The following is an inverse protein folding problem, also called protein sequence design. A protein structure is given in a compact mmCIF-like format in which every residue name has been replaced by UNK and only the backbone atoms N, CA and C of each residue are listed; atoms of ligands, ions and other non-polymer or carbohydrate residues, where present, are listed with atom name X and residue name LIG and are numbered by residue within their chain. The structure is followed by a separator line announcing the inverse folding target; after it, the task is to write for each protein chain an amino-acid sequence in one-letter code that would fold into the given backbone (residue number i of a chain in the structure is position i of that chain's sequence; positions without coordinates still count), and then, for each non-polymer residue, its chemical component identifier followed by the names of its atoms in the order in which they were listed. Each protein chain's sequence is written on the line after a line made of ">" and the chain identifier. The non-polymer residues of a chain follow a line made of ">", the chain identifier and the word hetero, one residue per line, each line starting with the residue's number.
data_IF_439812207930
#
_entry.id   IF_439812207930
#
_cell.length_a   1.000
_cell.length_b   1.000
_cell.length_c   1.000
_cell.angle_alpha   90.00
_cell.angle_beta   90.00
_cell.angle_gamma   90.00
#
_symmetry.space_group_name_H-M   'P 1'
#
loop_
_entity.id
_entity.type
_entity.pdbx_description
1 polymer ?
#
# COMPACT_ATOMS: atom_id res chain seq x y z
N UNK A 1 11.79 -25.44 5.77
CA UNK A 1 11.23 -24.27 5.76
C UNK A 1 10.04 -23.81 6.40
N UNK A 2 9.88 -22.98 7.69
CA UNK A 2 8.52 -22.72 7.76
C UNK A 2 7.39 -22.60 6.74
N UNK A 3 6.42 -23.00 6.50
CA UNK A 3 5.10 -22.68 5.89
C UNK A 3 4.64 -21.60 6.04
N UNK A 4 4.48 -20.52 4.83
CA UNK A 4 3.60 -19.28 5.27
C UNK A 4 2.49 -19.53 5.17
N UNK A 5 1.70 -18.73 6.42
CA UNK A 5 0.39 -18.78 6.86
C UNK A 5 -0.02 -18.28 5.68
N UNK A 6 -0.76 -18.64 5.29
CA UNK A 6 -2.31 -18.01 3.84
C UNK A 6 -3.82 -17.61 4.85
N UNK A 7 -3.74 -16.64 4.79
CA UNK A 7 -4.96 -15.84 5.64
C UNK A 7 -6.21 -15.68 4.37
N UNK A 8 -7.05 -16.21 4.04
CA UNK A 8 -8.34 -15.56 3.73
C UNK A 8 -9.31 -14.16 4.86
N UNK A 9 -9.36 -12.82 4.35
CA UNK A 9 -9.75 -12.03 4.97
C UNK A 9 -11.47 -11.66 4.17
N UNK A 10 -12.04 -10.77 5.17
CA UNK A 10 -13.10 -9.86 3.91
C UNK A 10 -12.48 -8.58 4.57
N UNK A 11 -12.68 -7.63 3.23
CA UNK A 11 -12.85 -6.73 3.19
C UNK A 11 -12.74 -5.57 4.14
N UNK A 12 -13.61 -5.72 4.84
CA UNK A 12 -14.19 -5.13 6.14
C UNK A 12 -13.57 -6.34 7.25
N UNK A 13 -12.56 -6.44 7.89
CA UNK A 13 -12.41 -7.45 9.02
C UNK A 13 -12.76 -7.28 10.11
N UNK A 14 -12.96 -8.18 11.02
CA UNK A 14 -13.39 -7.44 12.62
C UNK A 14 -11.90 -7.16 13.26
N UNK A 15 -12.16 -6.71 14.49
CA UNK A 15 -10.50 -6.53 14.98
C UNK A 15 -9.93 -8.07 15.79
N UNK A 16 -10.51 -8.71 15.80
CA UNK A 16 -10.30 -10.39 16.21
C UNK A 16 -9.51 -10.43 14.91
N UNK A 17 -9.88 -10.82 13.67
CA UNK A 17 -9.35 -11.15 12.15
C UNK A 17 -8.31 -10.57 12.27
N UNK A 18 -7.60 -9.26 12.40
CA UNK A 18 -7.21 -8.60 12.05
C UNK A 18 -5.39 -8.74 12.90
N UNK A 19 -6.22 -8.68 14.91
CA UNK A 19 -5.22 -9.12 15.65
C UNK A 19 -4.45 -10.89 15.41
N UNK A 20 -5.06 -11.58 14.97
CA UNK A 20 -4.77 -12.88 14.48
C UNK A 20 -3.38 -12.64 13.07
N UNK A 21 -3.62 -12.17 12.45
CA UNK A 21 -2.44 -11.71 11.30
C UNK A 21 -0.90 -11.40 11.78
N UNK A 22 0.17 -12.18 11.84
CA UNK A 22 1.32 -11.78 11.46
C UNK A 22 1.85 -11.03 10.65
N UNK A 23 2.92 -10.51 11.16
CA UNK A 23 3.96 -9.99 9.62
C UNK A 23 4.53 -10.88 8.71
N UNK A 24 4.34 -11.42 7.72
CA UNK A 24 4.98 -12.16 7.31
C UNK A 24 3.87 -12.89 6.59
N UNK A 25 2.75 -13.21 7.20
CA UNK A 25 1.55 -14.02 6.56
C UNK A 25 1.00 -13.37 4.79
N UNK A 26 0.71 -14.59 4.34
CA UNK A 26 0.39 -14.13 3.10
C UNK A 26 -1.20 -13.92 2.88
N UNK A 27 -1.95 -12.54 2.80
CA UNK A 27 -3.37 -12.46 2.62
C UNK A 27 -3.90 -12.51 1.56
N UNK A 28 -5.33 -12.96 1.54
CA UNK A 28 -5.96 -13.00 0.17
C UNK A 28 -7.33 -12.15 0.73
N UNK A 29 -7.74 -11.18 -0.49
CA UNK A 29 -9.49 -10.12 0.17
C UNK A 29 -10.60 -10.91 -0.51
N UNK A 30 -11.81 -10.94 0.25
CA UNK A 30 -12.71 -11.31 -0.47
C UNK A 30 -13.95 -9.99 -0.01
N UNK A 31 -14.80 -9.34 -0.74
CA UNK A 31 -15.30 -8.39 -0.72
C UNK A 31 -15.27 -6.82 -1.47
N UNK A 32 -15.76 -5.81 -0.79
CA UNK A 32 -15.18 -4.84 -1.96
C UNK A 32 -13.81 -3.62 -1.69
N UNK A 33 -13.43 -3.44 -2.00
CA UNK A 33 -12.23 -2.58 -2.02
C UNK A 33 -11.83 -0.82 -2.46
N UNK A 34 -11.76 -0.17 -1.87
CA UNK A 34 -11.61 1.38 -2.78
C UNK A 34 -9.71 1.67 -2.77
N UNK A 35 -10.11 2.69 -3.72
CA UNK A 35 -8.99 3.55 -3.98
C UNK A 35 -8.86 4.67 -3.46
N UNK A 36 -7.62 5.13 -2.85
CA UNK A 36 -7.52 6.26 -2.38
C UNK A 36 -6.12 7.03 -2.74
N UNK A 37 -5.34 7.64 -3.29
CA UNK A 37 -4.33 8.53 -3.37
C UNK A 37 -3.98 10.13 -3.38
N UNK A 38 -3.20 10.31 -3.30
CA UNK A 38 -3.00 11.73 -3.52
C UNK A 38 -3.96 13.04 -3.42
N UNK A 39 -4.94 12.45 -4.54
CA UNK A 39 -5.88 13.52 -5.21
C UNK A 39 -6.68 13.63 -4.14
N UNK A 40 -7.36 11.87 -3.69
CA UNK A 40 -8.39 11.95 -2.90
C UNK A 40 -8.08 12.52 -1.56
N UNK A 41 -6.57 12.47 -1.12
CA UNK A 41 -6.07 12.71 0.22
C UNK A 41 -6.57 14.24 0.42
N UNK A 42 -5.57 14.96 -0.47
CA UNK A 42 -5.98 16.05 -0.63
C UNK A 42 -7.61 16.85 -0.54
N UNK A 43 -8.28 15.89 -1.70
CA UNK A 43 -10.10 16.64 -1.96
C UNK A 43 -10.52 16.21 -0.26
N UNK A 44 -10.37 15.53 0.56
CA UNK A 44 -11.14 15.14 1.39
C UNK A 44 -10.54 15.71 2.70
N UNK A 45 -9.09 15.62 2.86
CA UNK A 45 -8.53 16.17 4.20
C UNK A 45 -8.13 17.34 4.40
N UNK A 46 -7.88 18.04 2.62
CA UNK A 46 -7.48 19.60 2.81
C UNK A 46 -8.33 20.25 1.76
N UNK A 47 -9.22 19.82 1.27
CA UNK A 47 -10.69 20.68 0.75
C UNK A 47 -11.79 20.15 1.63
N UNK A 48 -11.91 19.78 2.27
CA UNK A 48 -13.17 18.78 3.33
C UNK A 48 -13.90 18.43 2.57
N UNK A 49 -13.58 17.65 1.22
CA UNK A 49 -14.69 17.39 0.96
C UNK A 49 -15.51 16.06 1.73
N UNK A 50 -16.47 15.59 1.69
CA UNK A 50 -17.01 14.64 2.27
C UNK A 50 -16.93 13.35 1.43
N UNK A 51 -16.64 12.31 2.09
CA UNK A 51 -16.88 10.46 1.93
C UNK A 51 -17.85 9.95 1.30
N UNK A 52 -17.57 9.47 0.23
CA UNK A 52 -18.61 8.83 0.00
C UNK A 52 -19.57 7.72 1.15
N UNK A 53 -20.67 8.27 1.16
CA UNK A 53 -21.63 7.47 2.85
C UNK A 53 -21.38 5.83 2.50
N UNK A 54 -21.23 5.13 1.21
CA UNK A 54 -20.94 3.93 1.18
C UNK A 54 -19.53 3.36 1.76
N UNK A 55 -18.66 4.28 1.92
CA UNK A 55 -17.59 3.27 2.23
C UNK A 55 -17.34 3.23 3.70
N UNK A 56 -17.25 3.79 4.58
CA UNK A 56 -17.45 3.44 5.81
C UNK A 56 -18.06 1.63 6.01
N UNK A 57 -19.32 1.58 5.79
CA UNK A 57 -20.28 0.36 5.55
C UNK A 57 -19.65 -0.75 4.54
N UNK A 58 -19.25 -0.19 3.73
CA UNK A 58 -18.83 -1.53 2.47
C UNK A 58 -17.47 -1.81 2.37
N UNK A 59 -16.55 -0.67 2.86
CA UNK A 59 -15.43 -1.24 2.83
C UNK A 59 -14.34 -0.48 3.37
N UNK A 60 -13.68 -1.19 4.53
CA UNK A 60 -12.36 -1.27 5.49
C UNK A 60 -10.86 -1.28 4.99
N UNK A 61 -10.86 -1.33 3.49
CA UNK A 61 -9.74 -1.71 3.14
C UNK A 61 -9.78 -0.75 1.56
N UNK A 62 -8.27 -0.01 2.13
CA UNK A 62 -7.70 1.41 1.12
C UNK A 62 -6.70 0.66 0.43
N UNK A 63 -6.70 0.98 -0.93
CA UNK A 63 -5.77 0.38 -1.87
C UNK A 63 -4.82 1.49 -2.88
N UNK A 64 -3.71 1.61 -2.35
CA UNK A 64 -2.84 2.70 -2.97
C UNK A 64 -2.64 2.56 -4.64
N UNK A 65 -3.14 2.04 -5.49
CA UNK A 65 -3.43 2.12 -6.52
C UNK A 65 -4.42 3.01 -7.35
N UNK A 66 -3.54 2.87 -8.58
CA UNK A 66 -4.65 3.18 -9.90
C UNK A 66 -4.54 2.12 -11.11
N UNK A 67 -5.88 1.35 -10.77
CA UNK A 67 -6.38 0.59 -12.00
C UNK A 67 -6.15 1.28 -13.31
N UNK A 68 -5.93 0.03 -14.16
CA UNK A 68 -5.94 0.49 -15.95
C UNK A 68 -7.27 -0.02 -16.21
N UNK A 69 -8.08 1.25 -16.55
CA UNK A 69 -9.20 0.85 -17.20
C UNK A 69 -9.58 1.20 -18.93
N UNK A 70 -10.64 0.40 -19.01
CA UNK A 70 -10.96 0.89 -20.46
C UNK A 70 -12.81 0.95 -19.98
N UNK A 71 -13.61 1.66 -20.61
CA UNK A 71 -14.74 2.03 -20.36
C UNK A 71 -15.42 1.67 -22.05
N UNK A 72 -16.63 0.69 -21.75
CA UNK A 72 -17.35 0.00 -22.28
C UNK A 72 -18.34 0.64 -23.35
N UNK A 73 -18.66 0.18 -24.13
CA UNK A 73 -19.78 0.56 -25.43
C UNK A 73 -21.19 1.31 -24.56
N UNK A 74 -21.16 0.13 -23.13
CA UNK A 74 -22.35 0.31 -21.97
C UNK A 74 -21.76 1.20 -20.81
N UNK A 75 -20.67 2.24 -21.15
CA UNK A 75 -20.19 3.17 -20.26
C UNK A 75 -20.02 2.82 -18.99
N UNK A 76 -19.87 1.22 -19.14
CA UNK A 76 -19.33 0.50 -17.61
C UNK A 76 -17.56 0.38 -17.91
N UNK A 77 -16.97 0.11 -16.65
CA UNK A 77 -15.57 -0.15 -16.59
C UNK A 77 -14.71 -1.34 -16.82
N UNK A 78 -14.24 -2.24 -17.19
CA UNK A 78 -13.47 -3.25 -17.35
C UNK A 78 -11.93 -2.69 -16.73
N UNK A 79 -11.60 -3.15 -16.08
CA UNK A 79 -9.92 -3.16 -15.12
C UNK A 79 -9.15 -4.32 -15.27
N UNK A 80 -8.19 -3.84 -15.86
CA UNK A 80 -7.24 -4.81 -16.23
C UNK A 80 -5.93 -4.51 -15.26
N UNK A 81 -4.58 -4.18 -15.62
CA UNK A 81 -3.98 -4.16 -13.84
C UNK A 81 -3.90 -3.45 -12.78
N UNK A 82 -4.01 -3.84 -12.03
CA UNK A 82 -4.49 -2.67 -10.77
C UNK A 82 -3.05 -3.17 -9.92
N UNK A 83 -2.28 -1.78 -10.43
CA UNK A 83 -1.09 -1.39 -10.10
C UNK A 83 -0.37 -0.69 -8.87
N UNK A 84 -0.46 -1.20 -7.31
CA UNK A 84 0.48 -0.11 -6.32
C UNK A 84 1.05 0.49 -6.47
N UNK A 85 0.89 1.76 -5.87
CA UNK A 85 2.04 2.75 -5.88
C UNK A 85 2.59 2.72 -4.42
N UNK A 86 3.49 3.25 -4.41
CA UNK A 86 4.50 3.60 -2.98
C UNK A 86 3.81 4.70 -2.18
N UNK A 87 3.54 3.94 -1.16
CA UNK A 87 2.96 4.22 0.29
C UNK A 87 3.37 5.12 1.28
N UNK A 88 4.47 5.31 1.26
CA UNK A 88 5.41 6.14 1.82
C UNK A 88 5.03 7.96 1.88
N UNK A 89 4.89 8.42 0.68
CA UNK A 89 4.92 9.56 0.02
C UNK A 89 3.48 9.71 0.49
N UNK A 90 1.91 8.71 1.33
CA UNK A 90 1.56 9.61 1.37
C UNK A 90 1.18 9.71 3.80
N UNK A 91 2.22 9.56 3.90
CA UNK A 91 2.76 9.71 5.31
C UNK A 91 1.82 11.00 5.65
N UNK A 92 2.06 11.73 5.49
CA UNK A 92 1.76 13.23 5.85
C UNK A 92 0.16 13.34 6.45
N UNK A 93 -0.20 12.17 5.46
CA UNK A 93 -1.96 12.21 5.70
C UNK A 93 -2.85 10.75 6.19
N UNK A 94 -1.93 9.80 6.37
CA UNK A 94 -2.16 8.45 6.27
C UNK A 94 -2.77 8.24 7.80
N UNK A 95 -2.57 9.21 9.01
CA UNK A 95 -2.87 9.51 10.13
C UNK A 95 -4.73 9.84 10.49
N UNK A 96 -4.69 10.93 9.68
CA UNK A 96 -6.10 11.83 9.72
C UNK A 96 -7.05 10.80 8.81
N UNK A 97 -5.96 10.38 7.51
CA UNK A 97 -7.10 9.34 6.78
C UNK A 97 -7.72 8.45 7.28
N UNK A 98 -6.87 7.47 8.14
CA UNK A 98 -7.40 6.40 9.02
C UNK A 98 -8.79 6.53 9.89
N UNK A 99 -8.53 8.02 10.84
CA UNK A 99 -9.61 8.24 11.35
C UNK A 99 -11.11 8.17 10.73
N UNK A 100 -10.87 9.06 9.55
CA UNK A 100 -12.15 9.71 8.94
C UNK A 100 -12.76 8.68 8.42
N UNK A 101 -11.55 7.96 7.16
CA UNK A 101 -12.12 6.43 6.41
C UNK A 101 -12.31 5.36 7.19
N UNK A 102 -12.05 5.08 8.35
CA UNK A 102 -12.03 4.32 9.42
C UNK A 102 -11.28 2.90 8.45
N UNK A 103 -10.69 2.89 7.64
CA UNK A 103 -9.83 2.02 7.16
C UNK A 103 -9.39 1.05 8.45
N UNK A 104 -9.01 -0.17 8.18
CA UNK A 104 -8.26 -1.37 8.82
C UNK A 104 -6.79 -1.70 7.89
N UNK A 105 -7.52 -2.06 6.62
CA UNK A 105 -6.42 -2.55 5.41
C UNK A 105 -5.77 -1.20 5.23
N UNK A 106 -4.36 -0.98 4.71
CA UNK A 106 -3.85 -0.30 3.99
C UNK A 106 -3.15 -1.03 2.83
N UNK A 107 -3.53 -1.03 1.62
CA UNK A 107 -2.42 -1.81 0.86
C UNK A 107 -2.01 -0.71 -0.32
N UNK A 108 -0.49 -1.26 -0.75
CA UNK A 108 0.25 -0.50 -1.05
C UNK A 108 1.89 -1.15 -1.72
N UNK A 109 2.84 -0.44 -2.38
CA UNK A 109 3.72 -1.01 -2.56
C UNK A 109 5.43 -0.47 -1.43
N UNK A 110 5.83 -1.25 -0.92
CA UNK A 110 6.62 -1.16 0.00
C UNK A 110 6.32 -0.82 1.21
N UNK A 111 6.42 0.04 1.93
CA UNK A 111 5.52 0.03 3.56
C UNK A 111 5.84 1.39 4.23
N UNK A 112 5.57 2.04 5.17
CA UNK A 112 5.32 2.93 6.05
C UNK A 112 6.54 2.89 6.97
N UNK A 113 6.51 4.10 7.44
CA UNK A 113 7.65 4.62 8.70
C UNK A 113 7.11 3.75 9.60
N UNK A 114 8.23 2.92 10.76
CA UNK A 114 7.72 2.32 11.83
C UNK A 114 6.87 3.60 13.04
N UNK A 115 7.58 4.93 12.94
CA UNK A 115 6.52 5.70 13.34
C UNK A 115 5.15 6.07 13.26
N UNK A 116 4.93 5.69 11.61
CA UNK A 116 3.80 5.76 10.79
C UNK A 116 2.78 4.64 11.47
N UNK A 117 3.25 3.31 11.52
CA UNK A 117 2.94 1.96 12.11
C UNK A 117 2.07 2.55 13.35
N UNK A 118 3.57 2.69 14.44
CA UNK A 118 3.46 2.82 15.91
C UNK A 118 2.02 4.51 16.46
N UNK A 119 1.95 5.28 15.50
CA UNK A 119 1.76 6.37 15.98
C UNK A 119 0.03 6.48 15.25
N UNK A 120 0.05 6.10 14.13
CA UNK A 120 -1.08 6.25 13.29
C UNK A 120 -2.14 4.83 13.05
N UNK A 121 -1.51 3.47 12.77
CA UNK A 121 -2.37 2.17 12.51
C UNK A 121 -2.54 1.79 13.57
N UNK A 122 -1.84 1.57 14.96
CA UNK A 122 -2.35 1.06 15.97
C UNK A 122 -3.53 1.81 16.32
N UNK A 123 -3.42 2.80 16.86
CA UNK A 123 -4.43 3.41 17.30
C UNK A 123 -5.44 3.04 16.69
N UNK A 124 -5.57 2.73 15.38
CA UNK A 124 -7.01 2.75 14.59
C UNK A 124 -7.34 1.61 14.48
N UNK A 125 -6.69 0.48 15.36
CA UNK A 125 -6.13 -0.81 15.09
C UNK A 125 -6.34 -1.41 13.44
N UNK A 126 -5.54 -0.75 12.93
CA UNK A 126 -5.09 -0.79 11.04
C UNK A 126 -3.76 -1.92 11.43
N UNK A 127 -3.71 -2.45 9.77
CA UNK A 127 -2.48 -2.77 9.35
C UNK A 127 -1.83 -2.62 8.14
N UNK A 128 -0.72 -2.85 7.94
CA UNK A 128 -0.42 -2.73 6.38
C UNK A 128 -0.17 -3.60 5.44
N UNK A 129 -0.79 -3.65 4.32
CA UNK A 129 -0.19 -4.93 3.21
C UNK A 129 0.37 -4.53 2.22
N UNK A 130 1.60 -5.19 2.00
CA UNK A 130 2.53 -4.63 0.87
C UNK A 130 1.93 -5.97 -0.51
N UNK A 131 2.25 -5.11 -1.50
CA UNK A 131 2.10 -6.18 -2.89
C UNK A 131 3.54 -6.89 -3.20
N UNK A 132 3.45 -8.10 -3.60
CA UNK A 132 4.68 -9.20 -3.27
C UNK A 132 5.37 -9.18 -4.43
N UNK A 133 5.49 -7.95 -5.50
CA UNK A 133 6.25 -7.02 -6.52
C UNK A 133 5.87 -6.91 -7.49
N UNK A 134 7.09 -7.03 -8.53
CA UNK A 134 6.60 -5.62 -9.44
C UNK A 134 6.02 -6.77 -10.84
N UNK A 135 4.93 -6.51 -11.51
CA UNK A 135 4.14 -7.09 -12.28
C UNK A 135 3.17 -7.86 -11.95
N UNK A 136 2.72 -8.07 -10.30
CA UNK A 136 1.73 -8.38 -9.99
C UNK A 136 0.19 -7.92 -10.20
N UNK A 137 0.48 -6.55 -11.01
CA UNK A 137 -0.80 -6.13 -11.38
C UNK A 137 -1.90 -6.63 -11.81
N UNK A 138 -1.19 -7.41 -12.98
CA UNK A 138 -2.16 -8.31 -13.63
C UNK A 138 -2.66 -9.74 -12.96
N UNK A 139 -2.04 -9.83 -12.13
CA UNK A 139 -2.43 -10.93 -11.60
C UNK A 139 -3.73 -10.47 -10.66
N UNK A 140 -3.32 -8.87 -10.02
CA UNK A 140 -4.57 -8.46 -8.99
C UNK A 140 -5.67 -8.18 -10.00
N UNK A 141 -5.20 -7.45 -10.83
CA UNK A 141 -6.37 -7.30 -11.85
C UNK A 141 -7.25 -8.65 -11.85
N UNK A 142 -6.60 -9.82 -12.04
CA UNK A 142 -8.30 -11.17 -12.10
C UNK A 142 -8.99 -11.51 -11.08
N UNK A 143 -8.70 -10.28 -9.85
CA UNK A 143 -9.24 -10.89 -8.84
C UNK A 143 -10.08 -9.73 -8.45
N UNK A 144 -10.58 -8.58 -9.70
CA UNK A 144 -11.33 -8.31 -9.69
C UNK A 144 -12.74 -8.49 -10.04
N UNK A 145 -13.83 -8.13 -9.56
CA UNK A 145 -15.20 -8.63 -10.12
C UNK A 145 -15.48 -7.76 -10.94
N UNK A 146 -16.01 -6.68 -10.23
CA UNK A 146 -16.86 -5.64 -10.89
C UNK A 146 -16.18 -3.83 -9.95
N UNK A 147 -16.66 -3.11 -10.80
CA UNK A 147 -16.68 -1.97 -10.53
C UNK A 147 -17.81 -1.46 -10.13
N UNK A 148 -18.16 -0.94 -8.95
CA UNK A 148 -19.55 -0.70 -8.41
C UNK A 148 -19.52 0.49 -8.43
N UNK A 149 -18.77 1.57 -8.24
CA UNK A 149 -18.74 2.97 -7.89
C UNK A 149 -17.27 3.95 -9.00
N UNK A 150 -17.30 5.40 -9.04
CA UNK A 150 -16.37 5.43 -9.46
C UNK A 150 -16.66 7.32 -9.08
N UNK A 151 -16.00 7.77 -8.01
CA UNK A 151 -16.37 9.24 -7.30
C UNK A 151 -15.00 10.00 -7.76
N UNK A 152 -15.36 11.31 -7.93
CA UNK A 152 -14.67 12.52 -8.76
C UNK A 152 -13.51 12.12 -9.87
N UNK A 153 -14.22 11.59 -10.60
CA UNK A 153 -13.68 11.41 -12.07
C UNK A 153 -13.35 12.66 -12.99
N UNK A 154 -14.53 13.44 -12.71
CA UNK A 154 -14.61 14.68 -13.35
C UNK A 154 -13.22 15.52 -12.97
N UNK A 155 -12.99 15.50 -11.55
CA UNK A 155 -12.24 16.41 -11.07
C UNK A 155 -10.75 15.89 -10.83
N UNK A 156 -10.30 14.35 -10.87
CA UNK A 156 -9.27 14.13 -10.37
C UNK A 156 -8.60 12.85 -11.80
N UNK A 157 -9.88 12.90 -12.79
CA UNK A 157 -9.31 12.03 -13.83
C UNK A 157 -9.33 10.44 -13.49
N UNK A 158 -9.10 9.47 -14.12
CA UNK A 158 -9.21 8.34 -13.78
C UNK A 158 -7.90 7.67 -12.93
N UNK A 159 -6.64 8.05 -13.05
CA UNK A 159 -5.86 7.97 -12.24
C UNK A 159 -6.07 8.24 -10.72
N UNK A 160 -6.37 9.27 -10.68
CA UNK A 160 -6.53 9.70 -9.08
C UNK A 160 -7.85 9.56 -8.32
N UNK A 161 -9.25 9.26 -9.34
CA UNK A 161 -10.41 8.90 -8.97
C UNK A 161 -10.85 7.73 -8.11
N UNK A 162 -11.30 7.68 -7.23
CA UNK A 162 -11.73 6.82 -6.15
C UNK A 162 -12.27 6.11 -6.87
N UNK A 163 -11.95 4.54 -7.00
CA UNK A 163 -12.90 3.06 -7.12
C UNK A 163 -13.41 2.48 -6.11
N UNK A 164 -14.67 2.41 -6.20
CA UNK A 164 -15.05 1.26 -5.55
C UNK A 164 -15.30 -0.17 -6.25
N UNK A 165 -14.48 -1.32 -5.57
CA UNK A 165 -14.16 -2.23 -6.61
C UNK A 165 -14.28 -3.66 -5.93
N UNK A 166 -15.62 -4.39 -6.48
CA UNK A 166 -15.72 -5.93 -5.87
C UNK A 166 -14.52 -7.01 -6.16
N UNK A 167 -14.14 -7.55 -5.33
CA UNK A 167 -12.25 -8.45 -5.55
C UNK A 167 -13.15 -10.14 -5.09
N UNK A 168 -12.40 -10.55 -5.30
CA UNK A 168 -12.49 -11.91 -4.93
C UNK A 168 -11.14 -12.78 -5.12
N UNK A 169 -10.54 -13.43 -3.84
CA UNK A 169 -9.50 -13.54 -3.73
C UNK A 169 -8.29 -12.74 -4.24
N UNK A 170 -8.47 -11.76 -4.02
CA UNK A 170 -7.81 -10.65 -4.21
C UNK A 170 -6.22 -10.35 -3.51
N UNK A 171 -5.34 -11.09 -4.29
CA UNK A 171 -3.90 -11.02 -3.70
C UNK A 171 -2.73 -11.74 -4.39
N UNK A 172 -1.60 -12.68 -3.81
CA UNK A 172 -1.33 -12.55 -2.57
C UNK A 172 -0.52 -11.02 -2.50
N UNK A 173 -1.08 -10.73 -1.07
CA UNK A 173 -0.50 -9.46 -0.23
C UNK A 173 0.32 -10.08 1.16
N UNK A 174 1.71 -9.51 1.27
CA UNK A 174 2.35 -9.93 2.27
C UNK A 174 2.07 -9.01 3.35
N UNK A 175 1.94 -9.42 4.76
CA UNK A 175 1.27 -8.37 5.94
C UNK A 175 2.96 -7.79 6.42
N UNK A 176 2.71 -6.70 5.97
CA UNK A 176 3.91 -5.79 6.18
C UNK A 176 4.61 -5.28 8.02
N UNK A 177 2.76 -5.19 8.10
CA UNK A 177 2.85 -4.63 9.67
C UNK A 177 1.63 -5.30 10.03
N UNK A 178 1.89 -5.59 11.77
CA UNK A 178 0.55 -6.24 12.53
C UNK A 178 -0.11 -4.93 13.65
N UNK A 179 -0.88 -4.88 14.52
CA UNK A 179 -1.55 -4.28 15.07
C UNK A 179 -0.79 -3.95 16.24
N UNK A 180 0.26 -4.63 16.50
CA UNK A 180 1.49 -3.77 17.50
C UNK A 180 2.44 -2.77 16.91
N UNK A 181 2.08 -2.62 15.74
CA UNK A 181 2.91 -1.69 14.67
C UNK A 181 4.51 -2.51 15.02
N UNK A 182 4.54 -3.90 14.86
CA UNK A 182 5.83 -4.31 14.24
C UNK A 182 6.12 -4.23 12.18
N UNK A 183 7.41 -4.20 11.87
CA UNK A 183 7.45 -4.16 10.18
C UNK A 183 8.32 -5.50 10.09
N UNK A 184 7.59 -6.05 9.07
CA UNK A 184 8.51 -7.07 8.32
C UNK A 184 9.78 -6.52 7.93
N UNK A 185 9.81 -5.23 7.26
CA UNK A 185 10.98 -4.67 6.86
C UNK A 185 12.00 -4.49 7.61
N UNK A 186 11.61 -3.73 8.54
CA UNK A 186 12.39 -3.22 10.19
C UNK A 186 13.12 -4.67 10.10
N UNK A 187 12.39 -6.11 10.99
CA UNK A 187 12.89 -6.91 11.36
C UNK A 187 13.98 -7.42 10.54
N UNK A 188 13.85 -7.86 8.83
CA UNK A 188 14.72 -8.05 7.72
C UNK A 188 15.83 -7.41 7.52
N UNK A 189 15.51 -5.81 7.27
CA UNK A 189 16.86 -5.04 7.40
C UNK A 189 17.61 -5.30 8.96
N UNK A 190 17.72 -5.45 9.98
CA UNK A 190 17.92 -5.56 11.13
C UNK A 190 18.77 -6.73 10.76
N UNK A 191 18.11 -7.64 10.13
CA UNK A 191 19.11 -8.72 10.65
C UNK A 191 20.18 -8.92 9.12
N UNK A 192 19.71 -8.22 8.45
CA UNK A 192 20.35 -8.00 7.05
C UNK A 192 21.91 -6.77 7.16
N UNK A 193 21.60 -6.17 8.11
CA UNK A 193 22.53 -5.02 8.85
C UNK A 193 23.58 -5.87 9.86
N UNK A 194 22.98 -6.92 10.67
CA UNK A 194 23.61 -7.15 11.57
C UNK A 194 24.55 -8.87 10.98
N UNK A 195 24.32 -8.99 9.56
CA UNK A 195 25.05 -9.61 8.65
C UNK A 195 26.11 -9.14 8.01
N UNK A 196 25.42 -7.99 7.59
CA UNK A 196 26.94 -7.08 6.45
C UNK A 196 27.88 -6.47 7.69
N UNK A 197 27.78 -6.38 8.98
CA UNK A 197 28.61 -5.79 10.36
C UNK A 197 29.64 -7.12 10.59
N UNK A 198 28.98 -8.80 9.99
CA UNK A 198 29.79 -9.52 10.71
C UNK A 198 30.91 -9.67 9.64
N UNK A 199 29.96 -9.54 8.02
CA UNK A 199 30.83 -10.22 6.56
C UNK A 199 32.23 -8.84 6.66
N UNK A 200 31.83 -7.88 7.19
CA UNK A 200 32.91 -6.76 7.01
C UNK A 200 33.94 -6.80 8.54
N UNK A 201 33.57 -7.43 9.39
CA UNK A 201 34.28 -7.70 10.64
C UNK A 201 35.94 -7.99 10.37
N UNK A 202 36.87 -7.06 10.31
CA UNK A 202 38.88 -7.18 10.03
C UNK A 202 38.82 -6.95 8.30
N UNK A 203 37.96 -6.48 7.75
CA UNK A 203 37.93 -6.29 6.63
C UNK A 203 38.22 -4.53 6.47
N UNK A 204 39.67 -3.99 6.32
CA UNK A 204 40.12 -2.20 6.14
C UNK A 204 38.93 -1.83 5.58
N UNK A 205 37.93 -1.11 5.78
CA UNK A 205 36.86 -0.21 5.32
C UNK A 205 37.82 1.12 4.69
N UNK A 206 38.91 0.94 4.30
CA UNK A 206 39.80 2.48 3.64
C UNK A 206 39.23 2.20 2.26
N UNK A 207 38.35 1.53 1.77
CA UNK A 207 37.61 1.63 0.53
C UNK A 207 36.33 2.07 0.06
N UNK A 208 35.30 2.91 1.08
CA UNK A 208 34.54 3.58 0.99
C UNK A 208 34.90 4.45 0.00
N UNK A 209 35.16 4.75 -1.19
CA UNK A 209 35.18 5.07 -1.99
C UNK A 209 34.00 5.69 -2.72
N UNK A 210 33.19 6.65 -2.54
CA UNK A 210 32.16 6.89 -3.24
C UNK A 210 31.75 6.40 -4.76
N UNK A 211 30.80 5.61 -4.48
CA UNK A 211 30.40 5.25 -6.50
C UNK A 211 30.92 6.02 -7.24
N UNK A 212 30.90 6.04 -8.32
CA UNK A 212 31.67 6.91 -9.72
C UNK A 212 30.01 7.89 -9.91
N UNK A 213 28.54 7.02 -9.39
CA UNK A 213 27.41 7.64 -9.47
C UNK A 213 27.12 8.31 -8.41
N UNK A 214 27.79 8.23 -7.08
CA UNK A 214 27.79 9.43 -6.46
C UNK A 214 28.85 10.43 -6.50
N UNK A 215 29.56 10.41 -7.44
CA UNK A 215 30.23 11.69 -7.70
C UNK A 215 29.09 12.40 -8.85
N UNK A 216 28.54 11.87 -9.23
CA UNK A 216 27.98 12.51 -10.61
C UNK A 216 26.76 13.92 -10.45
N UNK A 217 26.88 13.99 -8.99
CA UNK A 217 26.60 15.28 -8.77
C UNK A 217 27.55 16.66 -9.04
N UNK A 218 28.73 16.34 -9.30
CA UNK A 218 29.93 16.95 -10.04
C UNK A 218 29.97 17.53 -11.43
N UNK A 219 29.02 18.86 -11.67
CA UNK A 219 29.66 19.37 -13.08
C UNK A 219 29.55 18.92 -14.52
N UNK A 220 28.56 19.20 -15.19
CA UNK A 220 28.71 19.20 -16.38
C UNK A 220 29.24 20.24 -16.97
N UNK A 221 30.34 20.55 -17.35
CA UNK A 221 31.34 21.63 -17.98
C UNK A 221 29.84 22.45 -19.00
N UNK A 222 29.87 23.80 -18.19
CA UNK A 222 29.25 24.30 -18.88
C UNK A 222 30.15 24.81 -20.27
N UNK A 223 29.77 24.85 -21.50
CA UNK A 223 29.75 24.55 -22.63
C UNK A 223 29.77 26.04 -23.33
N UNK A 224 30.97 27.03 -23.13
CA UNK A 224 30.73 28.53 -24.19
C UNK A 224 30.59 27.89 -24.97
#
# INVERSE_FOLDING_TARGET
>A
MASLKKVFLNTNPTKDEIKNINIGDIVYLNGSIYTAREGIYKKVLEEHADLPLELPKESATNFHCSPAAVQNENGDFNLGAVTATASFRFSRWIGDWLKISGAKLIIGKGGMSIEDYKQNFVPCGAIYLTTVGYGTGALLGRGVKKVRNLYWKKELGLAQAMWLIDVENFGPFIAESDVLGNSLFERENKKISEKITKAYEGTCLLYTSPSPRDLSTSRMPSSA
#
